data_IF_939062004226
#
_entry.id   IF_939062004226
#
_cell.length_a   1.000
_cell.length_b   1.000
_cell.length_c   1.000
_cell.angle_alpha   90.00
_cell.angle_beta   90.00
_cell.angle_gamma   90.00
#
_symmetry.space_group_name_H-M   'P 1'
#
loop_
_entity.id
_entity.type
_entity.pdbx_description
1 polymer ?
#
# COMPACT_ATOMS: atom_id res chain seq x y z
N UNK A 1 14.63 1.99 -8.40
CA UNK A 1 13.17 1.66 -8.08
C UNK A 1 13.77 0.49 -7.06
N UNK A 2 13.25 0.49 -5.73
CA UNK A 2 13.49 -0.46 -4.92
C UNK A 2 12.72 -1.51 -5.44
N UNK A 3 12.64 -3.23 -5.08
CA UNK A 3 11.86 -4.21 -5.68
C UNK A 3 10.35 -4.06 -4.88
N UNK A 4 10.70 -3.60 -3.77
CA UNK A 4 9.19 -3.48 -3.06
C UNK A 4 8.27 -2.68 -3.70
N UNK A 5 9.01 -1.38 -4.30
CA UNK A 5 7.66 -0.34 -5.12
C UNK A 5 7.09 -0.65 -6.15
N UNK A 6 8.06 -1.39 -6.87
CA UNK A 6 7.47 -2.04 -8.08
C UNK A 6 6.18 -3.41 -7.65
N UNK A 7 6.51 -4.32 -6.70
CA UNK A 7 5.58 -5.12 -6.09
C UNK A 7 4.46 -4.34 -5.29
N UNK A 8 4.69 -3.48 -4.58
CA UNK A 8 3.50 -2.87 -3.98
C UNK A 8 2.38 -2.20 -4.75
N UNK A 9 3.33 -1.36 -6.17
CA UNK A 9 1.83 -0.98 -7.17
C UNK A 9 1.48 -1.86 -7.19
N UNK A 10 2.13 -3.00 -7.84
CA UNK A 10 1.28 -4.04 -8.96
C UNK A 10 -0.21 -4.59 -7.98
N UNK A 11 0.43 -4.77 -6.19
CA UNK A 11 -0.60 -5.11 -5.62
C UNK A 11 -1.98 -4.40 -5.69
N UNK A 12 -1.32 -2.39 -5.17
CA UNK A 12 -2.42 -2.01 -5.40
C UNK A 12 -3.18 -1.49 -6.49
N UNK A 13 -2.53 -2.34 -7.98
CA UNK A 13 -3.54 -2.39 -9.03
C UNK A 13 -4.48 -3.47 -9.26
N UNK A 14 -4.13 -4.34 -8.39
CA UNK A 14 -5.12 -5.71 -8.49
C UNK A 14 -6.41 -5.36 -7.09
N UNK A 15 -6.16 -4.11 -6.42
CA UNK A 15 -7.42 -3.75 -5.15
C UNK A 15 -8.40 -2.34 -5.85
N UNK A 16 -7.68 -2.14 -6.79
CA UNK A 16 -8.05 -0.32 -7.71
C UNK A 16 -8.89 -1.13 -8.33
N UNK A 17 -10.33 0.06 -8.45
CA UNK A 17 -11.12 0.09 -8.96
C UNK A 17 -11.14 0.17 -10.67
N UNK A 18 -11.09 -0.67 -11.68
CA UNK A 18 -10.93 -0.22 -12.69
C UNK A 18 -11.07 1.53 -13.53
N UNK A 19 -11.95 2.16 -12.76
CA UNK A 19 -12.19 3.36 -12.99
C UNK A 19 -11.04 4.38 -12.91
N UNK A 20 -10.47 3.68 -11.75
CA UNK A 20 -9.18 4.30 -11.46
C UNK A 20 -7.44 4.30 -12.07
N UNK A 21 -7.83 3.54 -12.61
CA UNK A 21 -6.57 2.44 -12.92
C UNK A 21 -5.52 3.37 -13.53
N UNK A 22 -5.98 4.30 -14.37
CA UNK A 22 -5.03 5.39 -14.98
C UNK A 22 -4.99 6.49 -13.94
N UNK A 23 -5.26 7.13 -12.80
CA UNK A 23 -5.09 7.91 -11.71
C UNK A 23 -4.18 7.25 -10.64
N UNK A 24 -3.84 6.37 -10.50
CA UNK A 24 -3.21 5.46 -9.82
C UNK A 24 -1.22 5.78 -10.18
N UNK A 25 -0.83 6.70 -8.98
CA UNK A 25 0.39 6.90 -9.54
C UNK A 25 1.51 6.71 -7.98
N UNK A 26 2.85 6.36 -7.60
CA UNK A 26 3.26 6.61 -6.57
C UNK A 26 2.82 7.81 -5.65
N UNK A 27 2.28 8.50 -5.89
CA UNK A 27 2.20 10.38 -5.23
C UNK A 27 0.71 10.20 -5.06
N UNK A 28 -0.30 9.76 -5.73
CA UNK A 28 -1.47 9.80 -5.54
C UNK A 28 -1.78 9.45 -3.93
N UNK A 29 -2.95 10.42 -3.63
CA UNK A 29 -3.57 10.79 -2.21
C UNK A 29 -4.67 9.33 -2.39
N UNK A 30 -4.18 7.90 -1.93
CA UNK A 30 -4.88 6.80 -1.63
C UNK A 30 -7.08 6.55 -1.85
N UNK A 31 -6.76 7.77 -0.34
CA UNK A 31 -8.22 8.04 0.09
C UNK A 31 -8.50 9.17 -0.18
N UNK A 32 -8.10 10.34 -0.06
CA UNK A 32 -8.35 11.89 -0.38
C UNK A 32 -8.87 11.78 -2.08
N UNK A 33 -8.30 10.97 -3.07
CA UNK A 33 -8.50 10.81 -4.24
C UNK A 33 -9.72 10.20 -4.67
N UNK A 34 -10.06 9.20 -3.39
CA UNK A 34 -11.23 8.25 -3.86
C UNK A 34 -10.80 6.99 -4.68
N UNK A 35 -9.22 6.73 -4.72
CA UNK A 35 -8.68 5.86 -5.54
C UNK A 35 -8.73 4.35 -5.12
N UNK A 36 -8.68 4.51 -3.20
CA UNK A 36 -9.41 3.51 -3.01
C UNK A 36 -10.19 3.84 -1.62
N UNK A 37 -11.19 3.14 -1.05
CA UNK A 37 -11.87 3.14 -0.46
C UNK A 37 -11.38 2.67 0.93
N UNK A 38 -12.06 2.64 2.50
CA UNK A 38 -11.84 1.94 3.52
C UNK A 38 -11.02 0.73 3.36
N UNK A 39 -12.08 0.04 2.76
CA UNK A 39 -12.35 -1.42 1.91
C UNK A 39 -11.05 -1.71 1.11
N UNK A 40 -11.15 -1.31 0.34
CA UNK A 40 -9.38 -1.50 -0.39
C UNK A 40 -8.24 -1.26 0.42
N UNK A 41 -8.81 -0.17 0.99
CA UNK A 41 -7.10 -0.54 2.17
C UNK A 41 -6.99 -1.49 2.93
N UNK A 42 -7.74 -1.88 3.35
CA UNK A 42 -8.52 -3.49 4.23
C UNK A 42 -7.58 -4.60 3.36
N UNK A 43 -8.13 -4.42 2.33
CA UNK A 43 -7.67 -5.64 0.77
C UNK A 43 -6.10 -5.30 0.83
N UNK A 44 -5.76 -4.21 0.42
CA UNK A 44 -4.27 -4.14 0.54
C UNK A 44 -3.03 -4.51 1.13
N UNK A 45 -3.79 -4.12 2.45
CA UNK A 45 -2.83 -4.69 4.01
C UNK A 45 -2.97 -5.68 3.75
N UNK A 46 -4.16 -6.65 3.47
CA UNK A 46 -3.93 -8.04 3.90
C UNK A 46 -2.97 -8.78 1.93
N UNK A 47 -3.05 -8.13 1.43
CA UNK A 47 -2.03 -8.68 -0.01
C UNK A 47 -0.72 -7.85 0.50
N UNK A 48 -0.49 -7.09 1.11
CA UNK A 48 1.29 -6.96 1.54
C UNK A 48 1.56 -8.00 2.71
N UNK A 49 0.87 -7.95 3.76
CA UNK A 49 1.35 -8.94 4.54
C UNK A 49 1.48 -10.35 3.91
N UNK A 50 1.02 -10.94 3.33
CA UNK A 50 1.03 -12.12 2.15
C UNK A 50 2.47 -12.24 1.72
N UNK A 51 2.10 -11.01 0.66
CA UNK A 51 3.45 -10.62 -0.37
C UNK A 51 4.63 -10.74 0.14
N UNK A 52 4.80 -9.71 1.56
CA UNK A 52 5.70 -9.71 2.13
C UNK A 52 6.48 -10.21 3.14
N UNK A 53 5.67 -11.25 3.44
CA UNK A 53 5.43 -12.15 4.62
C UNK A 53 5.98 -11.19 5.80
N UNK A 54 5.05 -10.04 6.02
CA UNK A 54 5.12 -9.41 7.05
C UNK A 54 3.48 -9.29 7.88
N UNK A 55 3.84 -8.81 8.98
CA UNK A 55 2.31 -8.49 9.64
C UNK A 55 2.48 -7.21 10.21
N UNK A 56 1.44 -6.15 9.43
CA UNK A 56 1.48 -5.08 9.69
C UNK A 56 0.55 -5.10 11.03
N UNK A 57 1.21 -3.95 12.16
CA UNK A 57 0.73 -3.81 13.33
C UNK A 57 -0.67 -2.95 13.02
N UNK A 58 -1.55 -3.08 14.11
CA UNK A 58 -3.12 -2.02 13.74
C UNK A 58 -2.04 -0.80 14.22
N UNK A 59 -1.44 -0.16 15.14
CA UNK A 59 -0.82 0.72 15.18
C UNK A 59 -0.34 1.74 14.23
N UNK A 60 0.68 0.92 13.07
CA UNK A 60 0.72 1.94 11.85
C UNK A 60 -0.30 1.58 10.85
N UNK A 61 -1.46 1.37 11.33
CA UNK A 61 -2.54 1.65 10.01
C UNK A 61 -2.78 3.11 10.57
N UNK A 62 -2.08 3.74 9.74
CA UNK A 62 -2.45 5.52 10.24
C UNK A 62 -2.51 6.28 9.06
N UNK A 63 -3.23 7.26 8.75
CA UNK A 63 -3.50 7.73 7.14
C UNK A 63 -2.56 8.36 6.93
N UNK A 64 -1.03 8.51 7.81
CA UNK A 64 0.44 9.02 6.64
C UNK A 64 0.55 8.04 6.72
N UNK A 65 0.66 6.48 7.05
CA UNK A 65 1.42 4.95 6.29
C UNK A 65 1.19 5.00 5.07
N UNK A 66 -0.90 5.27 5.36
CA UNK A 66 -1.48 4.52 3.82
C UNK A 66 -1.70 5.71 3.19
N UNK A 67 -0.96 7.02 3.27
CA UNK A 67 -1.58 8.40 2.60
C UNK A 67 -1.38 7.77 0.84
N UNK A 68 -0.28 7.63 0.25
CA UNK A 68 0.73 7.09 -1.09
C UNK A 68 0.76 5.87 -0.55
N UNK A 69 1.11 5.19 -2.17
CA UNK A 69 2.14 4.24 -2.34
C UNK A 69 3.67 4.25 -1.74
N UNK A 70 3.81 5.16 -2.23
CA UNK A 70 5.60 5.86 -1.40
C UNK A 70 5.80 5.34 -0.10
N UNK A 71 4.45 6.07 0.59
CA UNK A 71 4.38 6.10 2.33
C UNK A 71 4.24 4.66 2.69
N UNK A 72 3.33 3.77 1.87
CA UNK A 72 3.42 2.19 2.23
C UNK A 72 4.41 1.72 2.15
N UNK A 73 5.24 2.24 1.08
CA UNK A 73 6.56 1.18 0.45
C UNK A 73 7.67 1.71 1.91
N UNK A 74 7.65 2.88 2.46
CA UNK A 74 8.19 3.30 3.31
C UNK A 74 7.77 2.44 4.44
N UNK A 75 7.10 2.06 4.66
CA UNK A 75 6.32 1.58 6.09
C UNK A 75 6.79 -0.34 5.81
N UNK A 76 6.51 -0.54 4.48
CA UNK A 76 6.84 -2.43 4.52
C UNK A 76 8.28 -2.40 4.29
N UNK A 77 9.10 -1.15 3.68
CA UNK A 77 10.76 -1.44 3.82
C UNK A 77 11.38 -1.52 5.32
N UNK A 78 10.83 -0.64 6.12
CA UNK A 78 11.09 -0.75 7.70
C UNK A 78 10.28 -1.79 8.36
N UNK A 79 9.29 -2.43 7.76
CA UNK A 79 8.87 -4.73 8.74
C UNK A 79 9.87 -5.28 8.36
N UNK A 80 10.87 -4.84 6.76
CA UNK A 80 11.62 -6.09 6.23
C UNK A 80 12.79 -5.75 6.62
N UNK A 81 13.37 -4.71 7.07
CA UNK A 81 14.87 -4.25 7.54
C UNK A 81 15.08 -4.78 9.35
N UNK A 82 13.94 -4.45 9.89
CA UNK A 82 14.19 -4.48 11.43
C UNK A 82 13.70 -6.32 11.34
N UNK A 83 13.89 -7.28 10.33
CA UNK A 83 13.67 -8.75 10.33
C UNK A 83 12.45 -9.67 10.85
N UNK A 84 10.92 -8.49 10.72
CA UNK A 84 9.82 -9.33 11.17
C UNK A 84 9.28 -9.96 9.78
#
# INVERSE_FOLDING_TARGET
MSNAHERLFALARRVVDSRHMDSLTPASLLLDEHILDSFGIIQLIAQIDNEFSIAIKTEDLTSQNFATIADIAGLVERYIDNGQ
#
